data_IF_278597243641
#
_entry.id   IF_278597243641
#
_cell.length_a   1.000
_cell.length_b   1.000
_cell.length_c   1.000
_cell.angle_alpha   90.00
_cell.angle_beta   90.00
_cell.angle_gamma   90.00
#
_symmetry.space_group_name_H-M   'P 1'
#
loop_
_entity.id
_entity.type
_entity.pdbx_description
1 polymer ?
#
# COMPACT_ATOMS: atom_id res chain seq x y z
N UNK A 1 -9.73 23.21 -8.86
CA UNK A 1 -9.83 22.92 -7.99
C UNK A 1 -10.39 21.54 -8.79
N UNK A 2 -9.30 20.46 -8.98
CA UNK A 2 -9.26 19.40 -10.11
C UNK A 2 -10.29 18.23 -9.49
N UNK A 3 -11.12 18.26 -10.51
CA UNK A 3 -11.87 16.86 -9.55
C UNK A 3 -11.14 15.80 -9.26
N UNK A 4 -10.73 15.20 -8.21
CA UNK A 4 -10.08 13.78 -7.85
C UNK A 4 -11.07 12.73 -8.72
N UNK A 5 -10.05 11.79 -9.08
CA UNK A 5 -10.56 10.53 -9.89
C UNK A 5 -10.98 9.77 -8.60
N UNK A 6 -12.16 9.49 -8.25
CA UNK A 6 -12.27 8.30 -7.52
C UNK A 6 -12.75 7.17 -8.04
N UNK A 7 -12.44 5.83 -7.24
CA UNK A 7 -12.89 4.76 -7.32
C UNK A 7 -13.20 3.62 -6.38
N UNK A 8 -14.59 3.77 -6.49
CA UNK A 8 -15.47 3.07 -5.64
C UNK A 8 -15.81 1.67 -5.95
N UNK A 9 -15.61 0.93 -4.91
CA UNK A 9 -15.95 -0.98 -5.10
C UNK A 9 -17.17 -1.27 -4.21
N UNK A 10 -18.17 -1.11 -4.78
CA UNK A 10 -19.12 -1.76 -3.85
C UNK A 10 -18.97 -3.25 -3.34
N UNK A 11 -18.97 -3.58 -2.71
CA UNK A 11 -19.32 -5.22 -2.17
C UNK A 11 -20.21 -6.25 -3.38
N UNK A 12 -19.93 -7.40 -3.18
CA UNK A 12 -20.54 -8.59 -4.04
C UNK A 12 -21.59 -8.51 -4.14
N UNK A 13 -22.71 -7.93 -4.93
CA UNK A 13 -24.43 -7.57 -4.45
C UNK A 13 -25.14 -8.83 -4.55
N UNK A 14 -24.53 -9.88 -5.15
CA UNK A 14 -24.60 -11.74 -4.64
C UNK A 14 -24.31 -12.29 -5.77
N UNK A 15 -23.88 -13.51 -5.00
CA UNK A 15 -22.89 -14.58 -6.39
C UNK A 15 -22.48 -15.85 -5.44
N UNK A 16 -22.26 -16.43 -6.72
CA UNK A 16 -20.72 -17.60 -6.25
C UNK A 16 -20.13 -17.18 -4.31
N UNK A 17 -20.33 -16.10 -4.73
CA UNK A 17 -19.27 -15.52 -2.89
C UNK A 17 -20.72 -15.05 -2.24
N UNK A 18 -19.95 -14.97 -0.96
CA UNK A 18 -21.78 -14.54 0.16
C UNK A 18 -21.97 -12.96 -0.20
N UNK A 19 -23.13 -12.52 -0.30
CA UNK A 19 -23.51 -11.45 -0.57
C UNK A 19 -23.02 -10.42 0.74
N UNK A 20 -22.73 -9.10 0.32
CA UNK A 20 -21.78 -8.20 1.09
C UNK A 20 -20.69 -8.38 1.42
N UNK A 21 -19.68 -9.35 0.91
CA UNK A 21 -18.43 -9.59 1.05
C UNK A 21 -17.45 -9.07 -0.27
N UNK A 22 -16.60 -8.56 0.47
CA UNK A 22 -15.67 -7.72 -0.39
C UNK A 22 -14.46 -8.76 -1.42
N UNK A 23 -13.36 -8.66 -2.36
CA UNK A 23 -12.94 -9.71 -2.90
C UNK A 23 -11.51 -8.74 -3.00
N UNK A 24 -10.36 -9.31 -2.68
CA UNK A 24 -9.04 -8.64 -2.89
C UNK A 24 -9.09 -7.89 -5.04
N UNK A 25 -8.65 -6.68 -4.00
CA UNK A 25 -8.34 -5.55 -5.62
C UNK A 25 -6.79 -5.87 -5.42
N UNK A 26 -6.56 -5.65 -7.26
CA UNK A 26 -4.95 -5.68 -7.52
C UNK A 26 -5.11 -4.09 -8.86
N UNK A 27 -4.42 -2.91 -8.20
CA UNK A 27 -4.79 -1.65 -8.80
C UNK A 27 -3.52 -1.34 -9.81
N UNK A 28 -2.92 -2.09 -10.90
CA UNK A 28 -1.82 -1.89 -11.71
C UNK A 28 -1.74 -0.29 -12.22
N UNK A 29 -0.51 0.38 -11.60
CA UNK A 29 -0.20 1.79 -12.20
C UNK A 29 0.70 1.74 -13.47
N UNK A 30 0.71 2.76 -14.33
CA UNK A 30 2.18 2.50 -15.39
C UNK A 30 1.85 3.77 -15.45
N UNK A 31 3.04 4.45 -14.95
CA UNK A 31 3.88 5.93 -15.20
C UNK A 31 4.08 5.77 -17.20
N UNK A 32 3.19 6.12 -18.00
CA UNK A 32 2.99 6.37 -19.07
C UNK A 32 3.81 7.73 -19.38
N UNK A 33 3.84 9.00 -18.47
CA UNK A 33 4.28 10.21 -18.45
C UNK A 33 5.62 10.70 -17.95
N UNK A 34 5.90 9.26 -17.24
CA UNK A 34 7.34 9.57 -16.73
C UNK A 34 7.74 11.18 -15.57
N UNK A 35 6.22 11.25 -14.55
CA UNK A 35 5.60 11.98 -14.11
C UNK A 35 6.67 11.82 -12.52
N UNK A 36 6.91 12.90 -11.73
CA UNK A 36 7.73 13.08 -10.66
C UNK A 36 7.01 12.29 -9.37
N UNK A 37 5.39 12.01 -9.41
CA UNK A 37 4.96 11.64 -8.24
C UNK A 37 3.46 11.00 -9.07
N UNK A 38 3.45 9.88 -9.77
CA UNK A 38 2.77 9.08 -10.54
C UNK A 38 1.25 8.79 -9.54
N UNK A 39 1.85 8.40 -8.42
CA UNK A 39 1.17 7.97 -7.45
C UNK A 39 1.05 9.18 -6.00
N UNK A 40 -0.69 10.09 -5.72
CA UNK A 40 -0.14 10.64 -4.92
C UNK A 40 -1.56 10.83 -4.03
N UNK A 41 -1.39 10.33 -3.32
CA UNK A 41 -2.52 9.60 -2.21
C UNK A 41 -2.78 10.86 -0.85
N UNK A 42 -3.77 11.55 -1.05
CA UNK A 42 -3.53 12.46 0.16
C UNK A 42 -4.93 11.40 1.42
N UNK A 43 -5.09 12.46 2.67
CA UNK A 43 -5.33 11.88 3.49
C UNK A 43 -7.19 11.33 3.46
N UNK A 44 -7.24 10.21 4.32
CA UNK A 44 -8.29 9.73 3.78
C UNK A 44 -8.70 8.94 2.95
N UNK A 45 -7.92 8.80 1.86
CA UNK A 45 -8.33 8.75 0.61
C UNK A 45 -8.24 7.07 0.25
N UNK A 46 -7.45 6.40 1.11
CA UNK A 46 -7.25 4.77 1.41
C UNK A 46 -8.68 4.49 2.54
N UNK A 47 -9.89 4.46 1.70
CA UNK A 47 -10.90 3.66 3.10
C UNK A 47 -10.84 2.09 3.01
N UNK A 48 -10.38 1.91 3.81
CA UNK A 48 -10.67 0.19 3.68
C UNK A 48 -10.94 -0.42 5.06
N UNK A 49 -12.26 -0.23 5.25
CA UNK A 49 -13.76 -0.25 6.55
C UNK A 49 -13.18 -1.45 7.16
N UNK A 50 -12.48 -2.52 6.27
CA UNK A 50 -12.43 -4.30 6.71
C UNK A 50 -10.91 -3.84 7.78
N UNK A 51 -10.36 -2.90 7.64
CA UNK A 51 -8.71 -3.15 7.23
C UNK A 51 -7.99 -4.22 7.41
N UNK A 52 -8.64 -5.41 6.45
CA UNK A 52 -7.76 -6.03 5.62
C UNK A 52 -7.13 -5.60 4.35
N UNK A 53 -5.80 -5.76 4.96
CA UNK A 53 -4.48 -5.30 3.50
C UNK A 53 -4.49 -5.97 2.50
N UNK A 54 -5.06 -7.58 3.00
CA UNK A 54 -4.79 -8.34 1.46
C UNK A 54 -6.12 -8.02 0.20
N UNK A 55 -7.29 -6.79 0.67
CA UNK A 55 -8.35 -6.56 -0.06
C UNK A 55 -7.93 -5.46 -1.23
N UNK A 56 -6.65 -4.56 -0.92
CA UNK A 56 -5.74 -3.43 -1.76
C UNK A 56 -4.81 -4.32 -1.57
N UNK A 57 -4.42 -4.12 -2.79
CA UNK A 57 -2.68 -4.08 -3.34
C UNK A 57 -3.14 -3.21 -4.32
N UNK A 58 -1.79 -1.95 -4.57
CA UNK A 58 -1.34 -1.46 -5.28
C UNK A 58 -0.22 -2.06 -5.91
N UNK A 59 0.32 -2.17 -7.47
CA UNK A 59 1.46 -2.24 -8.16
C UNK A 59 1.75 -1.58 -8.98
N UNK A 60 3.17 -1.19 -8.63
CA UNK A 60 3.67 0.16 -9.86
C UNK A 60 5.19 -0.30 -9.88
N UNK A 61 5.64 -0.29 -11.25
CA UNK A 61 7.08 -0.98 -11.99
C UNK A 61 7.81 0.16 -12.19
N UNK A 62 7.08 1.35 -12.06
CA UNK A 62 7.92 2.79 -12.59
C UNK A 62 8.82 2.88 -11.27
N UNK A 63 9.38 4.55 -11.95
CA UNK A 63 10.65 4.85 -10.52
C UNK A 63 10.00 6.01 -10.55
N UNK A 64 9.26 6.58 -10.69
CA UNK A 64 8.48 8.14 -9.79
C UNK A 64 7.95 7.87 -8.35
N UNK A 65 8.13 9.06 -7.56
CA UNK A 65 8.41 8.91 -6.41
C UNK A 65 6.05 8.33 -5.75
N UNK A 66 6.01 7.40 -4.91
CA UNK A 66 4.69 7.25 -4.41
C UNK A 66 4.52 8.28 -3.01
N UNK A 67 3.73 8.76 -3.06
CA UNK A 67 3.47 10.10 -1.93
C UNK A 67 1.98 9.23 -1.43
N UNK A 68 2.37 9.02 -0.32
CA UNK A 68 0.87 8.33 0.93
C UNK A 68 0.49 9.90 1.93
N UNK A 69 0.44 10.74 2.21
CA UNK A 69 0.18 11.97 2.63
C UNK A 69 -1.37 12.46 3.65
N UNK A 70 -0.90 12.99 4.42
CA UNK A 70 -2.86 13.39 5.01
C UNK A 70 -3.04 13.15 6.39
N UNK A 71 -2.09 12.17 7.40
CA UNK A 71 -2.53 11.77 8.58
C UNK A 71 -3.73 11.27 9.02
N UNK A 72 -4.13 9.96 8.06
CA UNK A 72 -5.10 8.95 8.52
C UNK A 72 -4.54 7.73 8.20
N UNK A 73 -4.88 6.12 9.09
CA UNK A 73 -4.79 5.28 9.13
C UNK A 73 -4.90 4.11 7.73
N UNK A 74 -4.68 3.82 6.81
CA UNK A 74 -4.34 2.98 5.90
C UNK A 74 -4.36 1.42 6.19
N UNK A 75 -5.06 0.48 5.15
CA UNK A 75 -4.74 -0.99 5.47
C UNK A 75 -4.51 -1.34 3.83
N UNK A 76 -3.38 -1.64 3.02
CA UNK A 76 -2.89 -2.28 1.84
C UNK A 76 -1.56 -2.25 1.64
N UNK A 77 -1.72 -3.08 0.46
CA UNK A 77 -0.17 -3.86 0.35
C UNK A 77 0.51 -2.39 -0.99
N UNK A 78 1.62 -2.16 -0.76
CA UNK A 78 1.98 -1.61 -2.05
C UNK A 78 3.40 -2.70 -2.83
N UNK A 79 3.36 -2.55 -4.20
CA UNK A 79 4.43 -3.50 -4.50
C UNK A 79 4.56 -2.41 -5.64
N UNK A 80 6.17 -1.86 -5.21
CA UNK A 80 6.77 -0.48 -6.26
C UNK A 80 8.28 -1.20 -5.56
N UNK A 81 9.15 -2.05 -6.22
CA UNK A 81 10.45 -2.49 -5.94
C UNK A 81 11.25 -1.45 -6.63
N UNK A 82 10.97 -0.55 -7.66
CA UNK A 82 11.61 0.50 -8.43
C UNK A 82 11.67 2.12 -7.96
N UNK A 83 10.72 2.06 -7.38
CA UNK A 83 9.91 3.03 -6.79
C UNK A 83 10.22 3.86 -5.25
N UNK A 84 10.81 4.85 -4.95
CA UNK A 84 10.74 5.60 -3.63
C UNK A 84 9.21 6.23 -3.42
N UNK A 85 8.92 5.85 -1.82
CA UNK A 85 7.89 5.80 -1.34
C UNK A 85 8.04 6.87 -0.14
N UNK A 86 7.13 7.94 -0.20
CA UNK A 86 7.25 8.76 0.90
C UNK A 86 5.83 8.71 1.50
N UNK A 87 5.71 8.51 3.23
CA UNK A 87 4.50 8.01 4.04
C UNK A 87 4.41 9.34 4.60
N UNK A 88 3.86 10.37 4.58
CA UNK A 88 3.54 11.71 5.33
C UNK A 88 2.50 11.75 6.09
N UNK A 89 2.91 11.52 7.66
CA UNK A 89 1.91 11.78 8.81
C UNK A 89 1.91 11.96 9.65
N UNK A 90 0.64 12.93 10.55
CA UNK A 90 0.98 12.87 12.10
C UNK A 90 0.18 11.83 12.68
N UNK A 91 0.42 10.90 13.41
CA UNK A 91 -0.12 9.74 13.88
C UNK A 91 -0.29 9.04 13.09
N UNK A 92 -0.21 8.86 12.12
CA UNK A 92 -0.45 8.10 11.00
C UNK A 92 -0.09 6.18 10.68
N UNK A 93 -1.08 5.71 10.65
CA UNK A 93 -0.96 3.80 11.45
C UNK A 93 -0.57 3.26 9.41
N UNK A 94 0.17 2.63 9.09
CA UNK A 94 0.33 1.98 7.99
C UNK A 94 -0.15 0.44 8.39
N UNK A 95 -1.24 -0.27 7.86
CA UNK A 95 -1.36 -1.68 8.35
C UNK A 95 -1.23 -2.20 6.87
N UNK A 96 -0.15 -2.82 6.68
CA UNK A 96 -0.25 -4.25 5.66
C UNK A 96 1.21 -4.50 5.20
N UNK A 97 1.75 -4.35 3.99
CA UNK A 97 3.24 -4.96 3.21
C UNK A 97 3.35 -3.76 2.45
N UNK A 98 4.79 -3.42 2.31
CA UNK A 98 5.72 -2.41 1.57
C UNK A 98 6.50 -2.98 1.28
N UNK A 99 6.53 -3.27 -0.03
CA UNK A 99 7.62 -3.88 -1.10
C UNK A 99 8.66 -2.51 -2.38
N UNK A 100 9.24 -1.89 -1.56
CA UNK A 100 9.37 -0.27 -2.16
C UNK A 100 10.91 -0.58 -1.77
N UNK A 101 11.91 1.06 -3.42
CA UNK A 101 12.77 1.17 -3.55
C UNK A 101 13.40 1.33 -1.99
N UNK A 102 12.71 2.46 -1.55
CA UNK A 102 13.18 3.25 -0.55
C UNK A 102 12.06 3.73 0.29
N UNK A 103 11.99 3.45 1.74
CA UNK A 103 10.74 3.90 2.41
C UNK A 103 11.27 5.26 3.36
N UNK A 104 10.78 6.24 3.03
CA UNK A 104 10.72 7.51 3.59
C UNK A 104 9.35 7.56 4.68
N UNK A 105 9.40 7.54 6.08
CA UNK A 105 8.57 7.78 7.16
C UNK A 105 8.66 9.34 7.99
N UNK A 106 7.91 10.22 7.46
CA UNK A 106 7.83 11.59 7.69
C UNK A 106 6.38 12.00 8.58
N UNK A 107 6.91 12.03 10.27
CA UNK A 107 5.45 12.21 10.29
C UNK A 107 5.68 11.76 11.97
N UNK A 108 5.51 13.13 13.46
CA UNK A 108 5.37 12.71 14.51
C UNK A 108 4.68 10.98 15.01
N UNK A 109 4.85 10.17 15.56
CA UNK A 109 3.76 9.28 15.79
C UNK A 109 3.50 8.16 14.33
N UNK A 110 4.00 8.87 13.29
CA UNK A 110 4.03 7.77 12.29
C UNK A 110 4.47 6.22 12.26
N UNK A 111 3.62 4.90 12.28
CA UNK A 111 4.22 3.54 12.37
C UNK A 111 3.33 3.06 11.33
N UNK A 112 4.30 1.40 11.22
CA UNK A 112 4.02 0.55 10.23
C UNK A 112 4.20 -0.27 11.33
N UNK A 113 2.53 -1.33 10.47
CA UNK A 113 2.07 -2.37 10.91
C UNK A 113 1.95 -3.55 9.92
N UNK A 114 3.09 -4.37 10.29
CA UNK A 114 3.30 -5.82 9.55
C UNK A 114 1.63 -6.30 9.56
N UNK A 115 1.05 -6.64 9.00
CA UNK A 115 0.22 -8.19 9.28
C UNK A 115 0.43 -8.87 8.68
N UNK A 116 0.63 -10.22 9.76
CA UNK A 116 1.28 -11.70 9.76
C UNK A 116 0.17 -12.30 8.67
N UNK A 117 -0.95 -11.70 8.65
CA UNK A 117 -1.81 -12.55 7.58
C UNK A 117 -1.36 -12.73 6.46
N UNK A 118 -1.15 -11.82 5.70
CA UNK A 118 -0.55 -11.19 4.34
C UNK A 118 0.40 -12.80 3.96
N UNK A 119 1.17 -13.23 4.71
CA UNK A 119 2.16 -14.25 4.63
C UNK A 119 1.41 -15.20 3.40
N UNK A 120 0.28 -15.55 3.93
CA UNK A 120 -0.82 -16.74 3.66
C UNK A 120 -1.91 -16.28 2.70
N UNK A 121 -2.07 -14.86 2.16
CA UNK A 121 -3.20 -14.50 1.98
C UNK A 121 -2.91 -13.58 0.37
N UNK A 122 -1.65 -13.02 0.07
CA UNK A 122 -1.39 -12.03 -0.95
C UNK A 122 -0.11 -12.99 -0.87
N UNK A 123 0.43 -12.48 -3.03
CA UNK A 123 0.88 -13.13 -3.51
C UNK A 123 2.70 -13.28 -2.94
N UNK A 124 3.07 -14.35 -2.39
CA UNK A 124 4.08 -14.51 -2.15
C UNK A 124 4.89 -14.91 -3.13
N UNK A 125 6.33 -13.58 -3.18
CA UNK A 125 6.85 -13.93 -4.37
C UNK A 125 8.12 -14.54 -4.39
N UNK A 126 7.76 -15.79 -3.60
CA UNK A 126 9.22 -16.76 -3.64
C UNK A 126 8.81 -17.58 -1.89
N UNK A 127 9.88 -18.49 -1.70
CA UNK A 127 10.08 -18.74 -0.57
C UNK A 127 10.95 -17.71 0.31
N UNK A 128 10.13 -17.76 1.36
CA UNK A 128 11.23 -17.08 2.53
C UNK A 128 12.67 -17.38 2.35
N UNK A 129 13.53 -16.38 2.38
CA UNK A 129 15.19 -16.22 2.34
C UNK A 129 15.86 -15.22 3.06
N UNK A 130 16.20 -15.54 4.18
CA UNK A 130 16.94 -14.70 5.40
C UNK A 130 18.03 -13.64 4.10
N UNK A 131 17.91 -12.45 4.46
CA UNK A 131 18.38 -11.31 3.77
C UNK A 131 19.26 -10.63 4.37
N UNK A 132 20.26 -11.06 5.05
CA UNK A 132 21.52 -11.13 5.80
C UNK A 132 21.65 -10.33 7.01
N UNK A 133 22.02 -10.69 8.11
CA UNK A 133 22.21 -10.08 9.61
C UNK A 133 24.04 -9.48 9.34
N UNK A 134 23.86 -8.66 10.02
CA UNK A 134 25.39 -7.99 10.19
C UNK A 134 25.32 -7.58 11.43
N UNK A 135 26.55 -7.99 12.02
CA UNK A 135 27.46 -7.40 13.69
C UNK A 135 28.34 -6.06 13.35
N UNK A 136 27.40 -5.21 13.89
CA UNK A 136 29.08 -4.01 13.58
C UNK A 136 30.01 -4.55 14.80
N UNK A 137 30.91 -4.94 14.34
CA UNK A 137 32.36 -5.28 15.23
C UNK A 137 32.58 -3.95 16.06
N UNK A 138 32.72 -3.97 17.35
CA UNK A 138 33.81 -2.93 18.03
C UNK A 138 35.31 -3.60 17.62
#
# INVERSE_FOLDING_TARGET
MGSGKSLSIAPCPTGSFGAGSYQPIVVNVVDVNNTSTPIDIGGGSIANASLNPAFLQIQYAGTGNVKVHGGSTAAAVIFAPNAPVELDGANSSWYGALMVKTLTLNGNGASIHYDRRLANTVATLGNWTMDTFTWSKY
#
